data_IF_225519252696
#
_entry.id   IF_225519252696
#
_cell.length_a   1.000
_cell.length_b   1.000
_cell.length_c   1.000
_cell.angle_alpha   90.00
_cell.angle_beta   90.00
_cell.angle_gamma   90.00
#
_symmetry.space_group_name_H-M   'P 1'
#
loop_
_entity.id
_entity.type
_entity.pdbx_description
1 polymer ?
#
# COMPACT_ATOMS: atom_id res chain seq x y z
N UNK A 1 6.63 -8.11 -1.32
CA UNK A 1 5.58 -6.76 -1.16
C UNK A 1 6.45 -5.99 -1.76
N UNK A 2 6.30 -5.28 -3.05
CA UNK A 2 6.73 -4.19 -4.33
C UNK A 2 6.45 -3.40 -3.34
N UNK A 3 7.69 -2.35 -3.22
CA UNK A 3 7.36 -1.18 -3.01
C UNK A 3 6.57 -0.79 -1.31
N UNK A 4 6.98 -1.37 -0.23
CA UNK A 4 6.75 -0.62 0.71
C UNK A 4 4.84 -0.35 0.93
N UNK A 5 4.74 -0.75 -0.50
CA UNK A 5 2.90 -0.68 0.04
C UNK A 5 2.58 -1.75 0.92
N UNK A 6 1.76 -1.89 2.12
CA UNK A 6 0.49 -2.22 2.97
C UNK A 6 -0.93 -2.09 2.20
N UNK A 7 -1.58 -2.75 2.56
CA UNK A 7 -2.87 -2.82 2.46
C UNK A 7 -4.18 -3.85 3.55
N UNK A 8 -4.41 -2.68 4.33
CA UNK A 8 -5.03 -3.22 5.56
C UNK A 8 -6.78 -2.94 4.71
N UNK A 9 -7.74 -3.78 5.21
CA UNK A 9 -8.93 -3.97 4.93
C UNK A 9 -9.79 -5.27 4.89
N UNK A 10 -11.29 -4.92 4.86
CA UNK A 10 -11.80 -6.52 4.72
C UNK A 10 -11.92 -7.08 3.64
N UNK A 11 -11.93 -8.35 3.95
CA UNK A 11 -11.62 -9.34 2.52
C UNK A 11 -12.94 -10.25 2.52
N UNK A 12 -13.96 -9.51 1.03
CA UNK A 12 -15.07 -9.86 0.72
C UNK A 12 -15.02 -11.28 -0.15
N UNK A 13 -13.76 -11.45 -0.92
CA UNK A 13 -13.86 -12.71 -2.02
C UNK A 13 -11.92 -12.61 -2.30
N UNK A 14 -11.98 -13.63 -2.76
CA UNK A 14 -10.61 -13.86 -3.40
C UNK A 14 -10.77 -15.29 -4.47
N UNK A 15 -10.32 -15.49 -5.34
CA UNK A 15 -9.95 -16.62 -6.16
C UNK A 15 -8.74 -17.14 -6.44
N UNK A 16 -8.64 -18.02 -7.11
CA UNK A 16 -7.75 -18.99 -7.00
C UNK A 16 -6.17 -18.96 -7.60
N UNK A 17 -6.06 -17.17 -8.14
CA UNK A 17 -5.56 -16.89 -8.82
C UNK A 17 -5.15 -15.46 -7.68
N UNK A 18 -5.34 -15.86 -6.53
CA UNK A 18 -4.76 -14.67 -5.26
C UNK A 18 -5.69 -12.90 -5.92
N UNK A 19 -6.26 -13.08 -6.99
CA UNK A 19 -7.21 -11.78 -6.91
C UNK A 19 -7.85 -11.59 -5.66
N UNK A 20 -8.13 -10.61 -4.93
CA UNK A 20 -8.86 -9.97 -3.48
C UNK A 20 -9.92 -8.73 -3.72
N UNK A 21 -10.59 -9.01 -3.37
CA UNK A 21 -11.67 -7.88 -3.22
C UNK A 21 -12.22 -7.77 -1.98
N UNK A 22 -11.25 -6.41 -1.51
CA UNK A 22 -11.43 -6.24 -0.05
C UNK A 22 -11.96 -4.52 -0.23
N UNK A 23 -12.87 -4.29 0.98
CA UNK A 23 -13.60 -3.25 1.35
C UNK A 23 -13.15 -2.71 2.66
N UNK A 24 -13.33 -1.47 2.58
CA UNK A 24 -12.79 -0.28 3.57
C UNK A 24 -11.13 -0.41 3.55
N UNK A 25 -10.93 -0.10 2.35
CA UNK A 25 -9.73 -0.50 2.51
C UNK A 25 -8.37 0.65 2.51
N UNK A 26 -7.40 0.67 3.41
CA UNK A 26 -7.02 1.42 3.81
C UNK A 26 -5.13 1.23 2.81
N UNK A 27 -4.43 2.13 2.22
CA UNK A 27 -3.19 1.95 1.96
C UNK A 27 -2.10 2.60 1.87
N UNK A 28 -1.20 2.02 2.81
CA UNK A 28 -0.04 2.75 3.88
C UNK A 28 1.14 2.48 2.42
N UNK A 29 1.45 3.62 1.91
CA UNK A 29 3.05 3.69 1.27
C UNK A 29 3.91 4.44 2.09
N UNK A 30 4.87 3.67 2.23
CA UNK A 30 6.23 3.85 2.84
C UNK A 30 7.10 4.25 1.79
N UNK A 31 7.11 5.56 1.54
CA UNK A 31 8.24 6.46 1.42
C UNK A 31 9.72 6.65 2.02
N UNK A 32 11.05 6.43 1.48
CA UNK A 32 12.67 6.84 2.15
C UNK A 32 12.65 7.97 0.87
N UNK A 33 12.72 9.32 1.58
CA UNK A 33 13.68 10.24 0.37
C UNK A 33 14.75 10.69 1.32
N UNK A 34 16.13 10.84 0.37
CA UNK A 34 17.54 11.37 1.04
C UNK A 34 17.29 12.42 0.52
N UNK A 35 17.67 13.59 1.69
CA UNK A 35 18.17 14.84 0.95
C UNK A 35 19.23 14.90 0.79
N UNK A 36 19.44 15.21 -0.87
CA UNK A 36 21.29 15.70 -0.92
C UNK A 36 22.07 16.57 -0.81
N UNK A 37 21.32 17.25 0.28
CA UNK A 37 22.28 18.19 0.86
C UNK A 37 22.72 18.17 2.62
N UNK A 38 21.98 17.72 3.11
CA UNK A 38 21.64 17.49 4.73
C UNK A 38 22.21 15.56 4.59
N UNK A 39 22.18 14.77 3.68
CA UNK A 39 21.51 13.79 3.39
C UNK A 39 20.69 12.77 4.84
N UNK A 40 19.55 13.56 5.29
CA UNK A 40 18.78 13.51 6.20
C UNK A 40 17.86 12.39 5.31
N UNK A 41 17.66 11.10 5.95
CA UNK A 41 16.50 10.24 5.95
C UNK A 41 15.11 10.78 6.03
N UNK A 42 14.13 11.38 5.25
CA UNK A 42 12.90 11.14 5.47
C UNK A 42 11.97 10.65 5.34
N UNK A 43 11.33 10.46 6.42
CA UNK A 43 9.83 8.89 6.07
C UNK A 43 8.62 10.06 5.97
N UNK A 44 7.91 9.21 5.01
CA UNK A 44 6.75 9.79 4.14
C UNK A 44 6.14 8.11 4.64
N UNK A 45 5.04 8.60 5.08
CA UNK A 45 3.74 7.59 5.30
C UNK A 45 2.68 8.33 4.91
N UNK A 46 2.02 7.84 3.85
CA UNK A 46 0.19 8.70 3.36
C UNK A 46 -0.47 7.36 3.26
N UNK A 47 -1.83 7.69 3.88
CA UNK A 47 -2.85 6.89 3.64
C UNK A 47 -3.51 6.82 2.66
N UNK A 48 -4.10 5.95 2.24
CA UNK A 48 -4.95 6.51 1.17
C UNK A 48 -6.47 5.31 1.43
N UNK A 49 -7.93 6.03 0.97
CA UNK A 49 -8.82 4.87 1.16
C UNK A 49 -8.98 4.46 -0.79
N UNK A 50 -9.31 3.10 -0.66
CA UNK A 50 -9.53 2.67 -2.23
C UNK A 50 -11.08 1.51 -2.02
N UNK A 51 -11.79 1.01 -3.05
CA UNK A 51 -12.32 -0.12 -3.21
C UNK A 51 -11.17 -0.65 -4.32
N UNK A 52 -10.75 -1.05 -4.31
CA UNK A 52 -9.95 -2.31 -5.36
C UNK A 52 -9.94 -3.30 -5.67
N UNK A 53 -9.82 -3.75 -6.76
CA UNK A 53 -9.64 -5.25 -7.03
C UNK A 53 -8.60 -5.65 -7.57
N UNK A 54 -8.02 -6.37 -6.94
CA UNK A 54 -6.43 -6.99 -7.15
C UNK A 54 -6.15 -8.03 -8.08
N UNK A 55 -6.08 -7.70 -8.84
CA UNK A 55 -5.74 -8.64 -10.29
C UNK A 55 -3.71 -8.85 -10.08
N UNK A 56 -3.92 -10.13 -9.56
CA UNK A 56 -2.29 -11.04 -9.98
C UNK A 56 -1.64 -10.96 -10.82
#
# INVERSE_FOLDING_TARGET
MRNERELRGRLHAYDQHLNMVLGDVEETVTTIEIDEETYEEVYRVSQILYIRKLFA
#
